data_IF_563861851252
#
_entry.id   IF_563861851252
#
_cell.length_a   1.000
_cell.length_b   1.000
_cell.length_c   1.000
_cell.angle_alpha   90.00
_cell.angle_beta   90.00
_cell.angle_gamma   90.00
#
_symmetry.space_group_name_H-M   'P 1'
#
loop_
_entity.id
_entity.type
_entity.pdbx_description
1 polymer ?
#
# COMPACT_ATOMS: atom_id res chain seq x y z
N UNK A 1 -3.16 39.70 -18.75
CA UNK A 1 -3.99 39.06 -18.07
C UNK A 1 -3.41 38.34 -17.35
N UNK A 2 -3.57 38.30 -15.90
CA UNK A 2 -2.49 38.74 -14.61
C UNK A 2 -3.81 38.16 -13.18
N UNK A 3 -4.43 37.33 -13.55
CA UNK A 3 -5.50 36.73 -12.37
C UNK A 3 -5.83 35.04 -12.95
N UNK A 4 -4.82 34.48 -13.83
CA UNK A 4 -5.64 33.12 -13.63
C UNK A 4 -5.26 32.02 -12.28
N UNK A 5 -5.76 32.24 -11.44
CA UNK A 5 -6.22 31.06 -9.66
C UNK A 5 -4.65 30.04 -10.53
N UNK A 6 -3.75 30.31 -9.19
CA UNK A 6 -2.56 29.15 -9.51
C UNK A 6 -3.08 27.81 -9.74
N UNK A 7 -3.17 27.11 -10.83
CA UNK A 7 -3.49 25.37 -10.68
C UNK A 7 -2.43 24.82 -10.02
N UNK A 8 -2.51 24.74 -8.46
CA UNK A 8 -1.38 23.85 -7.27
C UNK A 8 -1.78 22.80 -7.55
N UNK A 9 -2.62 22.38 -7.82
CA UNK A 9 -3.16 20.76 -7.64
C UNK A 9 -3.80 20.35 -8.70
N UNK A 10 -3.81 19.01 -9.31
CA UNK A 10 -4.60 18.36 -10.39
C UNK A 10 -4.61 16.76 -9.95
N UNK A 11 -5.63 16.58 -9.73
CA UNK A 11 -5.59 15.05 -9.75
C UNK A 11 -6.50 14.52 -11.29
N UNK A 12 -5.97 13.13 -11.46
CA UNK A 12 -6.76 12.78 -12.86
C UNK A 12 -6.88 11.41 -12.48
N UNK A 13 -8.25 11.41 -12.47
CA UNK A 13 -8.57 9.86 -12.67
C UNK A 13 -8.70 9.07 -13.96
N UNK A 14 -8.13 8.10 -13.85
CA UNK A 14 -7.15 7.12 -15.30
C UNK A 14 -8.42 5.99 -15.81
N UNK A 15 -9.36 6.46 -16.25
CA UNK A 15 -10.47 5.39 -16.45
C UNK A 15 -10.53 4.43 -17.99
N UNK A 16 -9.31 5.33 -18.72
CA UNK A 16 -8.90 4.83 -20.18
C UNK A 16 -7.21 4.04 -19.80
N UNK A 17 -7.25 3.77 -21.34
CA UNK A 17 -5.50 2.64 -21.38
C UNK A 17 -4.51 4.28 -21.96
N UNK A 18 -5.22 5.29 -22.28
CA UNK A 18 -4.14 5.67 -23.09
C UNK A 18 -4.56 7.60 -22.21
N UNK A 19 -3.32 8.57 -21.84
CA UNK A 19 -3.88 9.64 -21.53
C UNK A 19 -2.72 10.15 -22.17
N UNK A 20 -3.12 11.54 -22.73
CA UNK A 20 -2.08 12.73 -22.87
C UNK A 20 -2.04 13.67 -22.07
N UNK A 21 -1.47 14.35 -21.16
CA UNK A 21 -1.85 15.34 -20.62
C UNK A 21 -0.96 17.20 -20.30
N UNK A 22 -1.45 17.24 -21.16
CA UNK A 22 -0.67 18.92 -21.19
C UNK A 22 -0.98 19.74 -20.12
N UNK A 23 0.12 20.07 -18.98
CA UNK A 23 0.09 20.34 -18.18
C UNK A 23 0.41 22.54 -18.81
N UNK A 24 0.00 23.10 -17.57
CA UNK A 24 0.40 24.88 -18.04
C UNK A 24 1.05 25.22 -17.89
N UNK A 25 1.81 26.12 -18.87
CA UNK A 25 2.96 26.63 -18.99
C UNK A 25 3.23 27.50 -17.97
N UNK A 26 2.53 28.18 -17.79
CA UNK A 26 2.30 29.15 -16.17
C UNK A 26 1.76 29.00 -15.26
N UNK A 27 2.01 29.58 -13.59
CA UNK A 27 1.59 29.40 -12.84
C UNK A 27 2.08 27.88 -12.06
N UNK A 28 2.26 27.95 -10.94
CA UNK A 28 2.85 26.87 -9.92
C UNK A 28 2.05 25.73 -10.20
N UNK A 29 2.61 24.65 -10.52
CA UNK A 29 2.05 23.56 -10.37
C UNK A 29 2.98 22.16 -9.51
N UNK A 30 2.16 21.66 -7.84
CA UNK A 30 3.29 21.27 -7.33
C UNK A 30 2.95 20.00 -6.84
N UNK A 31 1.76 19.64 -7.07
CA UNK A 31 0.87 18.24 -7.73
C UNK A 31 0.40 17.12 -8.90
N UNK A 32 0.68 16.79 -8.96
CA UNK A 32 0.10 15.25 -10.23
C UNK A 32 -0.24 14.02 -9.69
N UNK A 33 -1.16 14.09 -9.15
CA UNK A 33 -1.80 12.52 -9.01
C UNK A 33 -2.81 12.23 -9.96
N UNK A 34 -1.81 10.84 -10.42
CA UNK A 34 -2.92 9.59 -11.17
C UNK A 34 -3.91 8.81 -10.17
N UNK A 35 -4.81 8.77 -10.84
CA UNK A 35 -5.83 7.77 -9.64
C UNK A 35 -6.04 6.58 -10.49
N UNK A 36 -5.82 5.58 -9.76
CA UNK A 36 -5.96 4.02 -10.33
C UNK A 36 -5.83 3.38 -11.76
N UNK A 37 -4.76 4.02 -12.32
CA UNK A 37 -4.14 3.37 -13.67
C UNK A 37 -4.27 2.24 -13.67
N UNK A 38 -5.23 1.56 -14.90
CA UNK A 38 -5.71 0.40 -15.19
C UNK A 38 -4.73 -0.34 -16.07
N UNK A 39 -4.61 -1.98 -15.61
CA UNK A 39 -3.38 -2.30 -16.13
C UNK A 39 -2.90 -1.97 -17.61
N UNK A 40 -1.65 -1.77 -18.24
CA UNK A 40 -1.27 -1.87 -19.27
C UNK A 40 -1.98 0.24 -19.86
N UNK A 41 -2.15 0.51 -19.09
CA UNK A 41 -2.41 2.16 -19.08
C UNK A 41 -1.35 2.60 -19.99
N UNK A 42 -1.19 3.58 -20.76
CA UNK A 42 0.10 4.56 -20.75
C UNK A 42 -0.16 5.88 -21.10
N UNK A 43 0.28 6.71 -19.73
CA UNK A 43 0.28 8.43 -19.72
C UNK A 43 1.38 9.36 -20.22
N UNK A 44 1.33 10.00 -21.20
CA UNK A 44 2.42 10.77 -21.40
C UNK A 44 2.08 12.47 -20.54
N UNK A 45 3.25 13.29 -20.09
CA UNK A 45 3.33 14.68 -19.92
C UNK A 45 3.50 15.66 -20.84
N UNK A 46 3.21 16.55 -20.79
CA UNK A 46 3.53 17.26 -21.73
C UNK A 46 4.33 18.73 -20.32
N UNK A 47 5.03 18.78 -19.75
CA UNK A 47 5.42 19.66 -18.56
C UNK A 47 6.49 20.41 -18.45
N UNK A 48 6.72 22.02 -17.82
CA UNK A 48 7.53 22.99 -18.16
C UNK A 48 8.63 22.14 -17.05
N UNK A 49 10.18 22.35 -17.67
CA UNK A 49 10.73 21.91 -16.49
C UNK A 49 11.02 20.40 -16.58
N UNK A 50 10.52 19.89 -17.33
CA UNK A 50 9.98 18.06 -17.65
C UNK A 50 9.54 17.77 -16.09
N UNK A 51 9.24 18.70 -15.55
CA UNK A 51 8.08 18.11 -14.20
C UNK A 51 9.39 18.54 -13.03
N UNK A 52 10.42 19.46 -12.88
CA UNK A 52 10.69 20.26 -11.50
C UNK A 52 10.03 20.98 -10.90
N UNK A 53 10.03 20.67 -9.72
CA UNK A 53 8.94 21.30 -8.79
C UNK A 53 7.75 20.35 -8.41
N UNK A 54 7.52 19.31 -8.90
CA UNK A 54 6.42 18.59 -9.15
C UNK A 54 6.32 17.10 -8.44
N UNK A 55 5.86 17.01 -7.44
CA UNK A 55 5.35 16.25 -6.83
C UNK A 55 4.38 15.33 -7.67
N UNK A 56 4.75 13.56 -7.75
CA UNK A 56 3.96 13.19 -8.93
C UNK A 56 3.48 11.97 -7.66
N UNK A 57 2.23 11.84 -7.44
CA UNK A 57 1.89 10.84 -6.70
C UNK A 57 0.75 9.81 -7.25
N UNK A 58 0.80 8.67 -7.01
CA UNK A 58 0.28 7.40 -8.61
C UNK A 58 -0.49 6.42 -7.19
N UNK A 59 -1.87 6.40 -6.98
CA UNK A 59 -2.85 5.51 -6.32
C UNK A 59 -2.56 4.20 -7.56
N UNK A 60 -2.17 3.00 -6.87
CA UNK A 60 -2.68 2.14 -7.43
C UNK A 60 -1.73 0.93 -7.19
N UNK A 61 -1.73 -0.69 -7.71
CA UNK A 61 -1.50 -1.57 -7.29
C UNK A 61 0.12 -1.69 -8.02
N UNK A 62 0.11 -0.84 -8.65
CA UNK A 62 1.43 -1.29 -9.81
C UNK A 62 2.15 0.43 -10.01
N UNK A 63 3.96 0.24 -9.94
CA UNK A 63 3.94 1.76 -10.99
C UNK A 63 3.49 2.03 -12.12
N UNK A 64 3.34 3.08 -12.53
CA UNK A 64 3.36 3.55 -13.85
C UNK A 64 4.17 4.58 -14.71
N UNK A 65 5.09 4.53 -15.09
CA UNK A 65 6.10 5.74 -15.46
C UNK A 65 5.27 6.49 -16.21
N UNK A 66 5.86 8.20 -15.95
CA UNK A 66 4.91 8.90 -17.00
C UNK A 66 6.45 9.70 -17.82
N UNK A 67 6.54 9.35 -19.12
CA UNK A 67 7.20 10.00 -19.73
C UNK A 67 6.80 11.68 -19.72
N UNK A 68 8.00 12.35 -19.92
CA UNK A 68 7.62 13.95 -19.59
C UNK A 68 8.25 14.49 -18.37
N UNK A 69 7.76 13.63 -17.37
CA UNK A 69 8.00 13.83 -15.69
C UNK A 69 9.64 13.80 -15.49
N UNK A 70 10.59 13.88 -16.05
CA UNK A 70 11.76 13.12 -15.49
C UNK A 70 12.58 14.02 -14.45
N UNK A 71 12.12 15.25 -14.58
CA UNK A 71 13.06 15.99 -13.45
C UNK A 71 12.63 16.25 -12.09
N UNK A 72 11.08 15.51 -11.77
CA UNK A 72 10.48 15.21 -10.70
C UNK A 72 11.75 14.78 -9.43
N UNK A 73 11.42 15.57 -8.55
CA UNK A 73 12.23 15.19 -7.05
C UNK A 73 11.76 14.53 -6.17
N UNK A 74 10.05 14.50 -6.38
CA UNK A 74 9.60 13.56 -5.34
C UNK A 74 8.43 12.83 -6.02
N UNK A 75 8.09 11.26 -5.63
CA UNK A 75 7.49 10.67 -6.09
C UNK A 75 7.01 10.04 -4.43
N UNK A 76 5.38 9.58 -4.55
CA UNK A 76 4.38 9.21 -3.62
C UNK A 76 3.78 7.88 -4.20
N UNK A 77 3.72 6.65 -4.40
CA UNK A 77 3.06 5.61 -4.84
C UNK A 77 2.34 4.99 -3.11
N UNK A 78 1.05 4.98 -3.89
CA UNK A 78 -0.63 4.44 -2.63
C UNK A 78 -0.78 3.13 -3.41
N UNK A 79 -1.01 2.62 -1.87
CA UNK A 79 -1.75 1.51 -2.52
C UNK A 79 -1.33 0.40 -3.50
N UNK A 80 0.40 0.85 -3.60
CA UNK A 80 1.00 -0.50 -4.31
C UNK A 80 1.57 -1.43 -3.67
N UNK A 81 1.37 -2.36 -4.54
CA UNK A 81 1.66 -3.63 -4.05
C UNK A 81 2.80 -4.63 -4.59
N UNK A 82 3.13 -4.26 -5.86
CA UNK A 82 4.24 -4.87 -6.93
C UNK A 82 5.01 -3.73 -7.41
N UNK A 83 6.15 -3.34 -6.50
CA UNK A 83 6.88 -1.67 -7.00
C UNK A 83 8.50 -2.16 -7.77
N UNK A 84 9.01 -2.55 -8.77
CA UNK A 84 10.35 -2.88 -9.17
C UNK A 84 10.88 -1.47 -9.79
N UNK A 85 12.28 -1.26 -8.45
CA UNK A 85 12.45 0.22 -8.33
C UNK A 85 13.79 0.38 -9.23
N UNK A 86 13.85 -0.63 -10.09
CA UNK A 86 14.55 -0.66 -11.32
C UNK A 86 13.99 0.53 -13.00
N UNK A 87 12.60 -0.07 -12.54
CA UNK A 87 11.43 1.02 -13.37
C UNK A 87 11.69 2.34 -12.77
N UNK A 88 11.48 3.06 -11.52
CA UNK A 88 11.68 3.88 -10.94
C UNK A 88 12.90 5.21 -11.49
N UNK A 89 13.83 3.85 -11.44
CA UNK A 89 15.22 4.79 -11.27
C UNK A 89 15.20 5.14 -12.45
N UNK A 90 14.90 4.63 -13.72
CA UNK A 90 15.07 4.53 -14.96
C UNK A 90 14.08 5.66 -15.28
N UNK A 91 12.64 6.11 -15.10
CA UNK A 91 11.74 6.90 -15.10
C UNK A 91 12.57 8.11 -14.61
N UNK A 92 12.68 7.90 -13.34
CA UNK A 92 13.39 9.26 -12.83
C UNK A 92 14.82 9.60 -11.82
N UNK A 93 15.44 9.75 -12.42
CA UNK A 93 17.37 9.48 -12.13
C UNK A 93 17.87 10.21 -11.22
N UNK A 94 16.41 10.98 -11.01
CA UNK A 94 16.81 13.15 -10.48
C UNK A 94 15.88 12.97 -9.23
N UNK A 95 15.22 12.03 -8.41
CA UNK A 95 14.41 11.65 -7.07
C UNK A 95 15.45 11.71 -6.18
N UNK A 96 14.70 12.75 -5.18
CA UNK A 96 15.30 13.27 -3.93
C UNK A 96 14.23 12.78 -2.75
N UNK A 97 13.38 12.28 -2.97
CA UNK A 97 11.84 12.15 -1.98
C UNK A 97 11.51 10.80 -2.76
N UNK A 98 11.04 9.33 -1.88
CA UNK A 98 10.25 8.09 -2.72
C UNK A 98 9.81 7.73 -1.56
N UNK A 99 8.24 7.97 -1.59
CA UNK A 99 7.41 7.53 -0.56
C UNK A 99 6.72 6.16 -1.30
N UNK A 100 6.88 4.49 -0.57
CA UNK A 100 5.98 3.79 -1.10
C UNK A 100 5.18 3.09 0.07
N UNK A 101 3.73 3.07 -0.25
CA UNK A 101 2.64 3.17 0.90
C UNK A 101 1.97 2.09 -0.02
N UNK A 102 1.32 0.85 1.04
CA UNK A 102 0.67 -0.18 0.70
C UNK A 102 -0.04 -1.65 1.50
N UNK A 103 -0.36 -2.21 1.56
CA UNK A 103 -1.30 -2.92 2.60
C UNK A 103 -0.06 -4.32 2.24
N UNK A 104 0.44 -4.33 1.20
CA UNK A 104 2.04 -5.36 1.31
C UNK A 104 2.55 -5.25 0.24
N UNK A 105 4.09 -4.49 0.09
CA UNK A 105 4.59 -4.18 -0.32
C UNK A 105 5.56 -5.28 -1.12
N UNK A 106 5.86 -5.27 -1.89
CA UNK A 106 6.83 -6.41 -2.18
C UNK A 106 7.46 -5.80 -3.35
N UNK A 107 9.07 -5.24 -3.34
CA UNK A 107 10.33 -4.61 -3.89
C UNK A 107 10.83 -5.88 -4.78
N UNK A 108 11.34 -5.05 -5.82
CA UNK A 108 12.40 -5.89 -6.83
C UNK A 108 13.20 -5.29 -6.82
N UNK A 109 14.47 -5.51 -7.21
CA UNK A 109 15.72 -5.08 -7.95
C UNK A 109 16.08 -3.62 -6.86
N UNK A 110 16.30 -3.98 -5.18
CA UNK A 110 16.86 -3.61 -4.67
C UNK A 110 17.94 -2.85 -5.08
N UNK A 111 19.00 -3.53 -5.40
CA UNK A 111 20.28 -2.62 -5.91
C UNK A 111 20.18 -1.53 -6.94
N UNK A 112 18.95 -1.06 -8.19
CA UNK A 112 18.77 -0.46 -8.47
C UNK A 112 18.51 1.13 -7.79
N UNK A 113 18.58 0.83 -6.84
CA UNK A 113 18.70 2.55 -5.52
C UNK A 113 19.90 2.79 -5.79
N UNK A 114 21.12 2.23 -5.83
CA UNK A 114 22.36 2.84 -6.41
C UNK A 114 22.81 3.56 -7.17
N UNK A 115 21.34 4.02 -8.51
CA UNK A 115 21.30 4.63 -9.71
C UNK A 115 20.14 6.17 -9.21
N UNK A 116 19.90 6.27 -7.71
CA UNK A 116 19.20 7.50 -7.16
C UNK A 116 20.02 8.23 -6.50
N UNK A 117 21.32 8.71 -7.01
CA UNK A 117 22.45 9.50 -6.25
C UNK A 117 21.99 10.87 -5.70
N UNK A 118 20.78 11.25 -5.63
CA UNK A 118 20.18 12.51 -5.13
C UNK A 118 18.90 12.22 -4.16
N UNK A 119 18.88 10.62 -4.21
CA UNK A 119 18.03 10.15 -2.94
C UNK A 119 18.58 11.08 -1.55
N UNK A 120 17.57 11.78 -1.15
CA UNK A 120 17.52 12.24 0.16
C UNK A 120 16.70 11.32 1.54
N UNK A 121 15.64 11.08 0.78
CA UNK A 121 14.09 10.44 1.64
C UNK A 121 14.01 9.39 1.38
N UNK A 122 13.91 8.08 1.90
CA UNK A 122 13.21 7.19 1.33
C UNK A 122 12.26 6.56 2.72
N UNK A 123 11.26 6.51 2.46
CA UNK A 123 10.08 6.05 3.08
C UNK A 123 9.51 4.37 2.38
N UNK A 124 9.44 3.61 3.30
CA UNK A 124 8.25 1.97 2.62
C UNK A 124 7.68 1.52 3.91
N UNK A 125 6.21 1.31 3.27
CA UNK A 125 5.71 0.45 4.62
C UNK A 125 5.27 -0.89 4.33
N UNK A 126 4.98 -1.49 5.18
CA UNK A 126 4.28 -2.95 4.98
C UNK A 126 5.84 -4.14 4.02
N UNK A 127 7.11 -3.62 3.87
CA UNK A 127 7.51 -4.49 3.15
C UNK A 127 8.40 -5.49 3.84
N UNK A 128 7.32 -6.41 3.62
CA UNK A 128 7.83 -7.84 4.98
C UNK A 128 8.73 -9.06 3.96
N UNK A 129 8.62 -8.40 2.60
CA UNK A 129 9.46 -9.53 1.82
C UNK A 129 10.44 -8.71 1.27
N UNK A 130 10.54 -7.38 1.72
CA UNK A 130 12.04 -6.89 0.60
C UNK A 130 13.15 -8.21 0.94
N UNK A 131 14.35 -7.90 0.24
CA UNK A 131 15.78 -8.21 -0.17
C UNK A 131 16.77 -7.39 0.71
N UNK A 132 17.51 -7.49 1.75
CA UNK A 132 17.80 -6.55 2.83
C UNK A 132 19.30 -6.70 2.26
N UNK A 133 19.63 -7.77 1.75
CA UNK A 133 21.07 -8.38 1.03
C UNK A 133 21.49 -7.79 -0.37
N UNK A 134 20.42 -7.44 -1.26
CA UNK A 134 20.41 -6.69 -2.36
C UNK A 134 20.22 -5.49 -2.23
N UNK A 135 19.77 -4.47 -1.05
CA UNK A 135 19.34 -3.04 -0.26
C UNK A 135 21.11 -2.65 -0.54
N UNK A 136 21.14 -1.29 -0.93
CA UNK A 136 22.56 -0.57 -0.93
C UNK A 136 23.13 -0.76 0.33
N UNK A 137 24.83 -0.44 -0.28
CA UNK A 137 25.00 0.42 1.10
C UNK A 137 24.88 1.78 1.39
N UNK A 138 25.21 2.73 2.28
CA UNK A 138 25.33 4.19 2.49
C UNK A 138 25.98 4.65 1.14
N UNK A 139 27.12 4.35 0.87
CA UNK A 139 28.45 4.46 0.34
C UNK A 139 27.77 4.83 -1.28
N UNK A 140 27.05 4.36 -1.58
CA UNK A 140 26.00 4.01 -3.04
C UNK A 140 25.20 4.86 -2.99
N UNK A 141 24.27 5.71 -1.94
CA UNK A 141 23.65 6.44 -0.94
C UNK A 141 23.67 7.68 -0.84
N UNK A 142 24.39 8.24 -1.30
CA UNK A 142 25.71 9.65 -0.63
C UNK A 142 24.55 10.47 0.13
N UNK A 143 23.82 10.82 -1.16
CA UNK A 143 22.38 12.07 -0.66
C UNK A 143 21.54 11.87 0.78
N UNK A 144 21.42 10.48 1.17
CA UNK A 144 20.68 10.02 1.65
C UNK A 144 20.40 10.14 3.55
N UNK A 145 19.63 11.03 4.17
CA UNK A 145 19.68 11.69 4.95
C UNK A 145 18.45 10.77 6.00
N UNK A 146 17.53 10.91 5.45
CA UNK A 146 16.21 9.87 6.02
C UNK A 146 16.02 8.35 5.58
N UNK A 147 15.95 7.66 6.31
CA UNK A 147 15.57 5.91 6.03
C UNK A 147 14.36 5.33 6.71
N UNK A 148 13.14 5.71 6.58
CA UNK A 148 12.06 5.13 7.17
C UNK A 148 11.19 3.73 6.54
N UNK A 149 11.27 2.62 6.91
CA UNK A 149 10.92 1.23 6.77
C UNK A 149 10.30 0.99 7.46
N UNK A 150 8.83 0.11 7.43
CA UNK A 150 7.65 -0.48 8.64
C UNK A 150 7.65 -1.60 7.72
N UNK A 151 7.47 -2.58 8.49
CA UNK A 151 7.06 -3.99 8.42
C UNK A 151 7.98 -4.75 7.47
N UNK A 152 9.24 -4.93 8.54
CA UNK A 152 10.29 -5.74 8.37
C UNK A 152 10.46 -7.48 8.95
N UNK A 153 11.19 -8.65 8.33
CA UNK A 153 11.70 -9.15 9.43
C UNK A 153 12.54 -8.86 10.22
N UNK A 154 12.65 -9.19 11.60
CA UNK A 154 13.26 -9.00 12.63
C UNK A 154 14.99 -8.78 11.98
N UNK A 155 15.17 -10.28 12.09
CA UNK A 155 16.64 -9.34 11.41
C UNK A 155 17.01 -9.36 10.09
N UNK A 156 16.37 -8.70 9.34
CA UNK A 156 16.25 -7.67 8.43
C UNK A 156 16.72 -6.70 8.77
N UNK A 157 15.78 -6.13 9.79
CA UNK A 157 15.92 -4.66 10.24
C UNK A 157 17.17 -4.84 11.11
N UNK A 158 17.80 -5.77 11.86
CA UNK A 158 18.84 -5.71 12.67
C UNK A 158 19.69 -5.49 11.84
N UNK A 159 20.19 -6.23 10.68
CA UNK A 159 20.68 -5.61 10.09
C UNK A 159 21.14 -4.35 9.07
N UNK A 160 19.48 -3.87 8.82
CA UNK A 160 19.50 -2.34 8.56
C UNK A 160 19.67 -1.71 9.23
N UNK A 161 19.96 -1.81 10.55
CA UNK A 161 20.13 -1.00 11.85
C UNK A 161 21.56 -0.70 11.83
N UNK A 162 22.27 -1.90 11.30
CA UNK A 162 23.89 -2.35 11.78
C UNK A 162 24.69 -1.40 10.37
N UNK A 163 23.94 -1.66 9.45
CA UNK A 163 24.20 -0.46 8.10
C UNK A 163 24.23 0.95 7.78
N UNK A 164 23.22 1.38 8.62
CA UNK A 164 22.42 2.44 8.33
C UNK A 164 22.60 3.13 9.74
N UNK A 165 23.72 3.11 10.68
CA UNK A 165 23.13 3.55 12.30
C UNK A 165 24.11 4.93 12.18
N UNK A 166 24.75 5.40 10.94
CA UNK A 166 25.25 6.48 11.18
C UNK A 166 24.19 7.71 10.71
N UNK A 167 22.99 7.11 10.11
CA UNK A 167 21.84 8.49 9.71
C UNK A 167 21.39 8.99 10.53
N UNK A 168 21.24 10.18 10.31
CA UNK A 168 20.37 11.18 11.16
C UNK A 168 19.27 10.92 11.62
N UNK A 169 18.09 10.52 10.44
CA UNK A 169 17.47 9.53 10.71
C UNK A 169 16.66 8.01 10.41
N UNK A 170 16.49 7.38 11.37
CA UNK A 170 16.69 5.52 10.76
C UNK A 170 15.08 5.54 11.88
N UNK A 171 14.10 5.00 10.85
CA UNK A 171 13.12 4.50 11.44
C UNK A 171 12.82 3.26 11.44
N UNK A 172 13.47 2.45 12.28
CA UNK A 172 12.65 0.41 11.47
C UNK A 172 11.88 -0.08 12.45
N UNK A 173 10.45 0.21 11.87
CA UNK A 173 9.38 -0.38 12.65
C UNK A 173 8.52 -1.61 12.15
N UNK A 174 7.71 -1.82 12.97
CA UNK A 174 6.19 -2.70 12.19
C UNK A 174 7.09 -4.30 12.42
N UNK A 175 8.39 -4.80 13.17
CA UNK A 175 9.39 -5.59 13.08
C UNK A 175 8.13 -7.20 13.21
N UNK A 176 8.36 -8.33 12.68
CA UNK A 176 8.01 -9.47 12.71
C UNK A 176 8.61 -10.75 12.33
N UNK A 177 8.55 -11.53 13.20
CA UNK A 177 9.30 -13.13 13.48
C UNK A 177 9.32 -13.72 11.52
N UNK A 178 9.87 -14.22 11.14
CA UNK A 178 9.46 -15.32 9.35
C UNK A 178 8.34 -16.06 10.02
N UNK A 179 8.31 -16.80 11.24
CA UNK A 179 6.81 -17.36 11.36
C UNK A 179 5.67 -16.92 11.51
N UNK A 180 5.60 -15.17 12.34
CA UNK A 180 4.68 -14.44 12.39
C UNK A 180 4.58 -13.89 10.49
N UNK A 181 5.07 -13.71 9.78
CA UNK A 181 4.68 -13.49 8.36
C UNK A 181 4.06 -14.77 7.71
N UNK A 182 4.48 -15.38 8.20
CA UNK A 182 4.29 -17.12 6.64
C UNK A 182 3.21 -16.89 7.33
N UNK A 183 2.69 -16.75 8.77
CA UNK A 183 1.03 -17.37 8.92
C UNK A 183 -0.14 -16.02 9.04
N UNK A 184 0.79 -15.03 8.93
CA UNK A 184 -0.13 -13.23 9.11
C UNK A 184 -0.26 -12.58 7.88
N UNK A 185 0.53 -13.12 7.09
CA UNK A 185 0.82 -11.73 5.80
C UNK A 185 -0.27 -11.56 4.99
N UNK A 186 -1.29 -12.42 4.67
CA UNK A 186 -2.26 -11.90 4.48
C UNK A 186 -3.46 -11.73 5.14
N UNK A 187 -3.55 -12.21 5.89
CA UNK A 187 -4.28 -11.52 7.41
C UNK A 187 -5.14 -9.99 7.04
N UNK A 188 -6.17 -9.63 6.59
CA UNK A 188 -6.59 -8.86 6.49
C UNK A 188 -6.98 -7.60 7.51
N UNK A 189 -6.35 -8.28 8.70
CA UNK A 189 -6.48 -7.54 10.01
C UNK A 189 -4.55 -7.63 10.57
N UNK A 190 -3.93 -8.28 9.92
CA UNK A 190 -2.48 -7.82 10.63
C UNK A 190 -2.07 -7.18 11.28
N UNK A 191 -2.47 -5.66 10.86
CA UNK A 191 -1.98 -4.24 11.52
C UNK A 191 -2.88 -3.62 12.88
N UNK A 192 -3.68 -4.48 13.08
CA UNK A 192 -4.78 -3.87 14.04
C UNK A 192 -4.13 -3.89 15.28
N UNK A 193 -3.38 -4.92 15.32
CA UNK A 193 -2.37 -4.70 16.86
C UNK A 193 -1.83 -3.54 17.18
N UNK A 194 -1.36 -2.85 16.18
CA UNK A 194 -0.50 -2.20 15.90
C UNK A 194 -1.46 -0.67 16.70
N UNK A 195 -2.60 -0.58 15.41
CA UNK A 195 -3.47 0.56 15.63
C UNK A 195 -4.50 0.51 16.61
N UNK A 196 -5.21 -0.32 16.94
CA UNK A 196 -6.43 -0.64 17.59
C UNK A 196 -6.40 -1.62 18.98
N UNK A 197 -4.74 -1.91 19.43
CA UNK A 197 -4.70 -2.38 20.41
C UNK A 197 -4.82 -4.17 19.98
N UNK A 198 -3.71 -4.92 21.40
CA UNK A 198 -3.19 -5.95 20.85
C UNK A 198 -4.53 -7.37 21.26
N UNK A 199 -5.32 -6.84 21.87
CA UNK A 199 -6.65 -7.67 21.99
C UNK A 199 -7.47 -7.84 21.07
N UNK A 200 -8.03 -6.40 20.33
CA UNK A 200 -9.03 -6.57 19.01
C UNK A 200 -8.26 -7.19 18.13
N UNK A 201 -6.77 -6.56 17.52
CA UNK A 201 -5.85 -7.41 16.54
C UNK A 201 -5.81 -8.73 16.55
N UNK A 202 -5.86 -9.10 17.75
CA UNK A 202 -5.53 -10.92 17.69
C UNK A 202 -6.99 -11.53 17.63
N UNK A 203 -7.93 -10.32 18.06
CA UNK A 203 -9.44 -11.12 18.24
C UNK A 203 -9.65 -11.14 16.38
N UNK A 204 -9.88 -10.40 15.65
CA UNK A 204 -10.34 -9.66 14.57
C UNK A 204 -9.27 -10.85 13.13
N UNK A 205 -8.01 -10.97 13.89
CA UNK A 205 -7.18 -12.22 12.82
C UNK A 205 -7.55 -13.40 13.01
N UNK A 206 -8.03 -13.95 14.32
CA UNK A 206 -8.49 -15.33 14.55
C UNK A 206 -9.78 -14.90 14.06
N UNK A 207 -10.45 -14.11 14.02
CA UNK A 207 -12.26 -14.58 13.26
C UNK A 207 -11.67 -15.04 12.06
N UNK A 208 -10.88 -14.39 11.25
CA UNK A 208 -10.51 -14.25 9.62
C UNK A 208 -9.99 -15.86 9.96
N UNK A 209 -9.10 -15.96 10.52
CA UNK A 209 -8.72 -16.88 10.40
C UNK A 209 -9.43 -18.16 10.41
N UNK A 210 -9.94 -18.85 11.41
CA UNK A 210 -11.26 -19.09 11.32
C UNK A 210 -11.98 -19.26 10.42
N UNK A 211 -12.68 -18.37 10.36
CA UNK A 211 -13.81 -18.06 8.44
C UNK A 211 -13.05 -18.95 7.62
N UNK A 212 -12.00 -18.25 7.53
CA UNK A 212 -10.81 -18.64 5.86
C UNK A 212 -10.80 -19.92 6.03
N UNK A 213 -10.54 -20.96 6.91
CA UNK A 213 -9.87 -22.38 7.10
C UNK A 213 -11.48 -23.32 6.85
N UNK A 214 -12.16 -22.92 7.56
CA UNK A 214 -13.78 -23.36 7.65
C UNK A 214 -14.72 -23.22 6.24
N UNK A 215 -14.45 -21.94 5.23
CA UNK A 215 -14.85 -22.08 4.37
C UNK A 215 -13.95 -22.88 3.40
N UNK A 216 -12.57 -22.83 3.41
CA UNK A 216 -11.68 -23.58 2.43
C UNK A 216 -12.01 -25.32 2.93
N UNK A 217 -12.59 -25.71 4.07
CA UNK A 217 -12.36 -27.14 4.72
C UNK A 217 -14.00 -27.78 3.85
N UNK A 218 -14.79 -26.54 3.77
CA UNK A 218 -16.36 -26.89 3.18
C UNK A 218 -15.93 -27.97 1.70
N UNK A 219 -15.01 -27.22 1.03
CA UNK A 219 -14.39 -28.20 -0.02
C UNK A 219 -15.78 -28.17 -1.56
N UNK A 220 -16.31 -29.54 -1.72
CA UNK A 220 -17.02 -29.88 -2.28
C UNK A 220 -18.66 -29.94 -1.68
N UNK A 221 -18.31 -29.88 -0.32
CA UNK A 221 -19.62 -29.94 0.38
C UNK A 221 -20.16 -28.26 1.10
N UNK A 222 -19.61 -27.41 0.22
CA UNK A 222 -20.29 -25.47 0.56
C UNK A 222 -22.09 -26.31 0.10
N UNK A 223 -22.78 -25.40 1.03
CA UNK A 223 -23.94 -25.42 0.79
C UNK A 223 -24.30 -24.21 1.65
N UNK A 224 -25.34 -23.32 1.10
CA UNK A 224 -25.89 -22.09 1.54
C UNK A 224 -25.76 -21.49 3.48
N UNK A 225 -26.29 -23.02 3.77
CA UNK A 225 -26.89 -22.97 5.68
C UNK A 225 -25.60 -22.65 5.88
N UNK A 226 -24.23 -23.85 5.84
CA UNK A 226 -23.21 -24.06 6.14
C UNK A 226 -22.57 -22.52 6.03
N UNK A 227 -22.06 -21.94 4.99
CA UNK A 227 -20.95 -20.70 4.44
C UNK A 227 -22.15 -19.82 5.12
N UNK A 228 -23.31 -19.80 5.37
CA UNK A 228 -24.04 -18.29 6.03
C UNK A 228 -23.49 -18.40 7.47
N UNK A 229 -23.75 -19.27 7.98
CA UNK A 229 -23.49 -19.72 9.71
C UNK A 229 -21.29 -19.40 10.03
N UNK A 230 -20.58 -19.56 8.74
CA UNK A 230 -19.38 -19.33 9.08
C UNK A 230 -19.19 -17.40 9.33
N UNK A 231 -20.08 -17.45 8.17
CA UNK A 231 -19.79 -15.52 7.45
C UNK A 231 -20.61 -15.41 8.59
N UNK A 232 -21.84 -15.38 9.39
CA UNK A 232 -22.40 -14.99 10.53
C UNK A 232 -21.56 -14.85 11.69
N UNK A 233 -20.81 -15.93 11.95
CA UNK A 233 -19.73 -16.14 12.97
C UNK A 233 -18.84 -15.09 13.13
N UNK A 234 -18.30 -14.57 11.54
CA UNK A 234 -17.31 -13.86 11.67
C UNK A 234 -17.67 -12.79 12.27
N UNK A 235 -19.04 -12.39 11.36
CA UNK A 235 -19.54 -11.01 11.57
C UNK A 235 -19.63 -10.52 13.03
N UNK A 236 -20.36 -11.53 13.87
CA UNK A 236 -20.67 -11.65 15.70
C UNK A 236 -19.33 -11.25 16.35
N UNK A 237 -18.10 -11.32 15.72
CA UNK A 237 -17.11 -11.16 16.45
C UNK A 237 -16.80 -9.71 16.64
N UNK A 238 -16.96 -9.05 15.37
CA UNK A 238 -16.95 -7.37 14.87
C UNK A 238 -18.20 -6.48 15.40
N UNK A 239 -19.24 -7.10 16.04
CA UNK A 239 -20.35 -6.74 16.66
C UNK A 239 -19.86 -6.65 18.05
N UNK A 240 -19.61 -7.38 18.59
CA UNK A 240 -19.15 -7.42 19.96
C UNK A 240 -18.07 -6.32 20.18
N UNK A 241 -17.08 -6.35 18.79
CA UNK A 241 -15.81 -4.83 19.03
C UNK A 241 -16.90 -3.29 19.24
N UNK A 242 -17.35 -3.45 18.72
CA UNK A 242 -18.40 -2.30 18.13
C UNK A 242 -18.98 -1.61 19.53
N UNK A 243 -20.22 -3.04 20.04
CA UNK A 243 -20.14 -3.13 21.25
C UNK A 243 -19.69 -2.59 22.84
N UNK A 244 -18.25 -2.95 22.44
CA UNK A 244 -17.37 -2.67 23.56
C UNK A 244 -16.88 -1.17 23.30
N UNK A 245 -16.23 -0.58 22.09
CA UNK A 245 -15.51 0.45 21.72
C UNK A 245 -15.74 1.18 21.00
N UNK A 246 -16.94 0.62 19.99
CA UNK A 246 -17.06 1.29 18.73
C UNK A 246 -16.01 1.20 17.90
N UNK A 247 -16.59 1.34 16.26
CA UNK A 247 -16.02 1.07 15.20
C UNK A 247 -15.51 2.31 14.51
N UNK A 248 -14.37 2.84 14.16
CA UNK A 248 -14.33 4.11 13.18
C UNK A 248 -14.83 3.17 11.59
N UNK A 249 -14.53 4.27 10.78
CA UNK A 249 -14.98 3.79 9.12
C UNK A 249 -14.25 3.14 8.56
N UNK A 250 -12.72 3.41 9.10
CA UNK A 250 -11.53 2.25 8.32
C UNK A 250 -11.50 0.96 8.49
N UNK A 251 -11.96 1.08 9.90
CA UNK A 251 -12.24 -0.49 10.58
C UNK A 251 -13.59 -0.93 10.20
N UNK A 252 -14.47 -0.29 9.87
CA UNK A 252 -15.71 -1.09 9.41
C UNK A 252 -15.61 -1.49 7.67
N UNK A 253 -14.55 -0.34 6.94
CA UNK A 253 -14.29 -0.78 5.54
C UNK A 253 -13.46 -2.02 5.11
N UNK A 254 -12.40 -2.02 6.50
CA UNK A 254 -11.38 -3.43 6.44
C UNK A 254 -12.29 -4.71 6.63
N UNK A 255 -12.92 -4.27 7.82
CA UNK A 255 -14.29 -5.94 7.79
C UNK A 255 -15.21 -6.05 6.55
N UNK A 256 -15.89 -5.29 6.10
CA UNK A 256 -16.70 -5.23 4.47
C UNK A 256 -15.47 -5.73 3.42
N UNK A 257 -14.58 -5.52 3.45
CA UNK A 257 -13.40 -6.01 2.68
C UNK A 257 -13.21 -7.60 2.66
N UNK A 258 -12.95 -7.41 3.99
CA UNK A 258 -12.68 -8.84 4.54
C UNK A 258 -14.11 -9.95 4.24
N UNK A 259 -14.84 -9.41 4.57
CA UNK A 259 -16.08 -10.04 3.98
C UNK A 259 -16.86 -10.77 2.88
N UNK A 260 -16.51 -9.39 2.13
CA UNK A 260 -16.44 -9.99 0.70
C UNK A 260 -15.50 -11.05 -0.14
N UNK A 261 -14.16 -10.90 0.49
CA UNK A 261 -13.02 -11.85 0.31
C UNK A 261 -13.04 -13.42 0.72
N UNK A 262 -13.97 -13.60 1.99
CA UNK A 262 -14.58 -14.71 1.96
C UNK A 262 -15.82 -15.36 1.18
N UNK A 263 -16.50 -14.46 1.13
CA UNK A 263 -17.24 -14.34 0.07
C UNK A 263 -17.55 -14.91 -1.50
N UNK A 264 -16.01 -14.37 -1.97
CA UNK A 264 -16.02 -14.68 -3.03
C UNK A 264 -15.30 -16.28 -3.46
N UNK A 265 -15.16 -17.17 -1.91
CA UNK A 265 -14.40 -18.09 -2.15
C UNK A 265 -15.87 -19.39 -1.87
N UNK A 266 -16.79 -18.62 -2.60
CA UNK A 266 -18.03 -19.42 -2.56
C UNK A 266 -18.44 -19.28 -4.09
N UNK A 267 -19.22 -20.46 -4.31
CA UNK A 267 -20.05 -20.29 -5.92
C UNK A 267 -21.01 -19.28 -5.88
N UNK A 268 -21.10 -18.55 -6.92
CA UNK A 268 -22.23 -17.30 -7.02
C UNK A 268 -23.22 -17.53 -7.17
N UNK A 269 -24.23 -16.99 -6.18
CA UNK A 269 -25.28 -16.78 -5.50
C UNK A 269 -25.97 -17.83 -4.24
N UNK A 270 -24.72 -18.01 -3.67
CA UNK A 270 -24.85 -18.95 -2.94
C UNK A 270 -24.83 -18.36 -1.78
N UNK A 271 -24.53 -16.94 -1.22
CA UNK A 271 -24.71 -16.24 -0.08
C UNK A 271 -25.13 -15.23 -0.56
N UNK A 272 -26.16 -14.70 -0.38
CA UNK A 272 -26.57 -13.05 -0.42
C UNK A 272 -26.06 -12.49 -0.01
N UNK A 273 -26.13 -11.00 -0.20
CA UNK A 273 -25.69 -9.96 0.27
C UNK A 273 -26.28 -9.41 1.39
N UNK A 274 -27.50 -9.92 1.55
CA UNK A 274 -28.21 -9.33 2.35
C UNK A 274 -27.95 -10.44 4.08
N UNK A 275 -27.06 -11.55 4.18
CA UNK A 275 -26.47 -12.03 4.95
C UNK A 275 -25.46 -10.95 5.97
N UNK A 276 -24.95 -9.75 5.21
CA UNK A 276 -24.04 -8.88 5.95
C UNK A 276 -25.16 -7.81 6.47
N UNK A 277 -26.52 -7.44 5.85
CA UNK A 277 -27.25 -6.68 6.67
C UNK A 277 -27.63 -7.20 8.03
N UNK A 278 -27.34 -8.33 8.35
CA UNK A 278 -27.72 -8.60 9.82
C UNK A 278 -26.64 -8.00 10.79
N UNK A 279 -25.78 -6.93 10.42
CA UNK A 279 -25.33 -6.38 11.25
C UNK A 279 -25.69 -5.01 11.83
N UNK A 280 -25.32 -5.42 13.37
CA UNK A 280 -25.52 -3.50 14.21
C UNK A 280 -24.46 -2.56 13.79
N UNK A 281 -22.92 -2.83 13.75
CA UNK A 281 -22.13 -1.88 13.38
C UNK A 281 -22.39 -1.42 11.91
N UNK A 282 -23.22 -1.00 11.37
CA UNK A 282 -23.05 -0.10 10.21
C UNK A 282 -24.73 0.64 9.88
N UNK A 283 -25.24 0.59 10.85
CA UNK A 283 -26.86 1.41 11.24
C UNK A 283 -25.97 2.87 12.20
#
# INVERSE_FOLDING_TARGET
FSNAKALDNIGIEVTGKLLHIKLPTHGRFEYLRILQPPKGCRATVVCPNRGEGVTLMIYGPTFLAIPGLKQIRRLQLFDCRDVDLSNIAKAYPHLASLDISGKAVTLRHEESLTKLKSLEELCIQNCYTMDVTAFPDPTHLPALESLDIDGLRVDDADALKAKYQSLEELGLRGKRTAEWIANNLDNPFRDWSDYFGAAAGKKAMSAWNTANNDLTKLGKKVNAKKSATILKAFVEVFNQLEAKSGLETDQRETIYDAFMALTKKLPSGMVSETHYYDWAAFA
#
